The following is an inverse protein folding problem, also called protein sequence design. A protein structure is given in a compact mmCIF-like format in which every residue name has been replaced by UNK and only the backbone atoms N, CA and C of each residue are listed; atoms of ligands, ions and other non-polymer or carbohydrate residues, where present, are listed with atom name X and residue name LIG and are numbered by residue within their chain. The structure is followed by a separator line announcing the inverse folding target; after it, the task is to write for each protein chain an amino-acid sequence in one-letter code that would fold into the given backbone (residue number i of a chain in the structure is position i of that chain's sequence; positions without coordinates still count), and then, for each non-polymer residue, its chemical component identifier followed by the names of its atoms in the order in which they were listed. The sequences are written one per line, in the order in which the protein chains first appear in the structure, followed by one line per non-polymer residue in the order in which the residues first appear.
data_IF_833344507363
#
_entry.id   IF_833344507363
#
_cell.length_a   1.000
_cell.length_b   1.000
_cell.length_c   1.000
_cell.angle_alpha   90.00
_cell.angle_beta   90.00
_cell.angle_gamma   90.00
#
_symmetry.space_group_name_H-M   'P 1'
#
loop_
_entity.id
_entity.type
_entity.pdbx_description
1 polymer ?
#
# COMPACT_ATOMS: atom_id res chain seq x y z
N UNK A 1 -14.23 -29.51 -5.14
CA UNK A 1 -14.96 -29.63 -3.91
C UNK A 1 -14.42 -29.37 -2.78
N UNK A 2 -12.92 -30.19 -2.37
CA UNK A 2 -12.03 -30.07 -1.29
C UNK A 2 -11.33 -28.75 -0.94
N UNK A 3 -10.58 -28.65 -2.45
CA UNK A 3 -9.37 -27.30 -2.38
C UNK A 3 -10.61 -25.83 -2.67
N UNK A 4 -12.01 -26.24 -3.01
CA UNK A 4 -12.48 -24.64 -2.85
C UNK A 4 -13.27 -24.60 -1.35
N UNK A 5 -12.93 -25.71 -0.50
CA UNK A 5 -13.72 -25.47 0.75
C UNK A 5 -12.56 -24.87 2.02
N UNK A 6 -11.45 -25.76 1.53
CA UNK A 6 -9.79 -25.20 1.79
C UNK A 6 -9.67 -23.61 1.72
N UNK A 7 -10.19 -23.01 0.69
CA UNK A 7 -9.69 -21.57 0.42
C UNK A 7 -10.80 -21.14 0.95
N UNK A 8 -12.30 -21.55 0.93
CA UNK A 8 -13.14 -20.20 1.72
C UNK A 8 -12.51 -20.41 3.06
N UNK A 9 -12.48 -21.30 3.48
CA UNK A 9 -11.67 -21.97 5.22
C UNK A 9 -10.34 -20.24 6.02
N UNK A 10 -9.30 -20.23 4.47
CA UNK A 10 -8.36 -19.41 4.91
C UNK A 10 -8.96 -17.88 4.81
N UNK A 11 -10.12 -17.53 4.10
CA UNK A 11 -10.85 -16.00 4.24
C UNK A 11 -10.39 -15.43 5.86
N UNK A 12 -9.98 -13.95 5.76
CA UNK A 12 -10.21 -13.64 7.32
C UNK A 12 -9.40 -14.67 7.87
N UNK A 13 -7.78 -15.28 7.70
CA UNK A 13 -7.40 -16.44 8.82
C UNK A 13 -6.04 -15.54 8.56
N UNK A 14 -5.32 -16.35 10.02
CA UNK A 14 -3.40 -15.71 9.92
C UNK A 14 -3.40 -17.16 10.21
N UNK A 15 -2.56 -17.81 9.15
CA UNK A 15 -2.35 -19.46 9.03
C UNK A 15 -1.01 -19.66 9.19
N UNK A 16 -0.65 -20.43 10.41
CA UNK A 16 0.36 -21.24 10.37
C UNK A 16 1.09 -22.15 9.73
N UNK A 17 2.12 -22.18 8.82
CA UNK A 17 2.76 -22.87 8.01
C UNK A 17 3.35 -22.16 6.94
N UNK A 18 3.98 -23.40 5.92
CA UNK A 18 4.62 -23.09 4.61
C UNK A 18 3.61 -22.36 3.61
N UNK A 19 4.49 -21.29 3.19
CA UNK A 19 3.83 -20.40 2.29
C UNK A 19 3.51 -21.11 0.55
N UNK A 20 4.41 -21.87 0.51
CA UNK A 20 4.08 -22.96 -0.67
C UNK A 20 3.28 -23.77 -0.54
N UNK A 21 3.40 -24.46 0.65
CA UNK A 21 2.36 -25.44 0.91
C UNK A 21 0.76 -25.17 0.73
N UNK A 22 0.79 -24.05 1.47
CA UNK A 22 -0.41 -23.17 1.42
C UNK A 22 -1.39 -22.74 0.42
N UNK A 23 -0.05 -22.30 -0.49
CA UNK A 23 -0.55 -21.11 -1.71
C UNK A 23 -0.80 -22.62 -2.92
N UNK A 24 -0.14 -23.38 -2.79
CA UNK A 24 -0.39 -24.78 -3.73
C UNK A 24 -1.87 -25.06 -3.18
N UNK A 25 -2.82 -24.97 -2.55
CA UNK A 25 -4.11 -25.57 -2.44
C UNK A 25 -4.79 -24.28 -2.65
N UNK A 26 -4.53 -23.29 -3.13
CA UNK A 26 -5.46 -22.12 -3.29
C UNK A 26 -5.72 -21.82 -4.72
N UNK A 27 -6.98 -22.39 -5.13
CA UNK A 27 -7.41 -22.50 -6.89
C UNK A 27 -6.74 -20.91 -7.76
N UNK A 28 -6.45 -21.18 -8.69
CA UNK A 28 -5.99 -20.46 -9.85
C UNK A 28 -6.88 -19.44 -9.74
N UNK A 29 -6.58 -18.10 -9.98
CA UNK A 29 -7.06 -16.94 -10.29
C UNK A 29 -8.30 -16.44 -9.54
N UNK A 30 -8.03 -16.36 -7.74
CA UNK A 30 -9.06 -16.92 -6.97
C UNK A 30 -8.53 -15.50 -5.47
N UNK A 31 -7.78 -14.97 -5.78
CA UNK A 31 -7.46 -13.60 -4.81
C UNK A 31 -6.57 -12.31 -5.68
N UNK A 32 -7.48 -11.49 -4.98
CA UNK A 32 -7.69 -10.04 -5.74
C UNK A 32 -6.25 -9.73 -6.15
N UNK A 33 -5.43 -9.31 -5.05
CA UNK A 33 -4.56 -9.11 -4.37
C UNK A 33 -3.46 -9.76 -4.02
N UNK A 34 -2.31 -9.95 -4.61
CA UNK A 34 -0.96 -10.42 -3.55
C UNK A 34 -0.07 -9.58 -3.75
N UNK A 35 0.16 -9.76 -1.94
CA UNK A 35 1.48 -8.87 -1.79
C UNK A 35 2.75 -9.79 -0.70
N UNK A 36 3.43 -9.18 -1.15
CA UNK A 36 4.94 -10.20 -0.51
C UNK A 36 5.70 -9.07 -0.19
N UNK A 37 6.30 -9.37 1.27
CA UNK A 37 7.65 -8.94 1.65
C UNK A 37 8.57 -10.31 2.20
N UNK A 38 8.98 -10.58 1.39
CA UNK A 38 9.98 -12.10 2.16
C UNK A 38 10.93 -11.77 2.83
N UNK A 39 11.84 -12.86 3.61
CA UNK A 39 13.08 -12.55 3.91
C UNK A 39 13.86 -12.12 3.13
N UNK A 40 15.25 -10.86 3.32
CA UNK A 40 15.74 -10.73 2.10
C UNK A 40 17.40 -10.84 2.12
N UNK A 41 17.48 -12.17 2.82
CA UNK A 41 19.08 -13.14 2.34
C UNK A 41 20.23 -12.19 3.19
N UNK A 42 19.47 -11.25 4.40
CA UNK A 42 20.63 -10.34 4.48
C UNK A 42 21.29 -11.08 5.99
N UNK A 43 21.14 -12.40 6.41
CA UNK A 43 21.84 -13.03 7.68
C UNK A 43 20.97 -12.29 8.76
N UNK A 44 20.29 -12.28 8.64
CA UNK A 44 18.96 -11.49 9.77
C UNK A 44 18.50 -12.64 10.57
N UNK A 45 18.61 -12.71 12.15
CA UNK A 45 18.02 -13.54 13.00
C UNK A 45 16.47 -12.94 13.31
N UNK A 46 15.66 -13.65 12.99
CA UNK A 46 13.93 -14.02 12.58
C UNK A 46 13.93 -14.90 13.76
N UNK A 47 12.62 -14.81 14.40
CA UNK A 47 12.37 -15.47 15.91
C UNK A 47 12.20 -16.87 15.45
N UNK A 48 12.12 -17.42 14.61
CA UNK A 48 11.93 -19.09 14.80
C UNK A 48 13.45 -18.98 13.67
N UNK A 49 13.79 -18.37 12.46
CA UNK A 49 14.53 -18.33 11.40
C UNK A 49 15.92 -17.38 11.26
N UNK A 50 16.62 -18.09 10.19
CA UNK A 50 18.03 -17.68 10.00
C UNK A 50 18.09 -17.19 9.03
N UNK A 51 18.12 -15.89 8.23
CA UNK A 51 17.82 -15.63 7.14
C UNK A 51 18.98 -15.49 6.15
N UNK A 52 19.61 -16.91 6.22
CA UNK A 52 21.07 -17.06 5.44
C UNK A 52 20.90 -18.54 4.83
N UNK A 53 20.70 -18.04 3.38
CA UNK A 53 20.62 -19.31 2.29
C UNK A 53 21.83 -18.70 1.27
N UNK A 54 22.12 -19.76 0.31
CA UNK A 54 23.03 -20.11 -0.79
C UNK A 54 22.08 -19.02 -1.47
N UNK A 55 22.90 -18.50 -2.17
CA UNK A 55 22.02 -17.65 -3.30
C UNK A 55 21.30 -18.44 -4.23
N UNK A 56 21.73 -18.89 -5.16
CA UNK A 56 21.03 -19.76 -6.19
C UNK A 56 19.18 -20.92 -5.41
N UNK A 57 19.84 -21.38 -4.01
CA UNK A 57 18.99 -21.54 -2.94
C UNK A 57 17.57 -20.56 -2.89
N UNK A 58 17.78 -19.70 -2.63
CA UNK A 58 17.21 -18.49 -2.56
C UNK A 58 16.62 -17.81 -3.85
N UNK A 59 17.13 -17.46 -4.51
CA UNK A 59 16.35 -17.57 -5.95
C UNK A 59 15.66 -18.46 -6.73
N UNK A 60 15.44 -19.98 -6.29
CA UNK A 60 15.03 -20.96 -6.85
C UNK A 60 13.73 -20.92 -5.88
N UNK A 61 13.46 -20.83 -4.70
CA UNK A 61 12.89 -20.78 -3.55
C UNK A 61 11.98 -19.46 -3.80
N UNK A 62 12.66 -18.28 -4.24
CA UNK A 62 11.73 -16.87 -4.63
C UNK A 62 11.19 -17.12 -5.93
N UNK A 63 11.65 -18.23 -7.13
CA UNK A 63 10.63 -18.28 -8.07
C UNK A 63 9.67 -19.17 -7.90
N UNK A 64 9.62 -20.27 -6.85
CA UNK A 64 8.26 -20.96 -6.64
C UNK A 64 7.32 -20.42 -6.01
N UNK A 65 7.36 -19.28 -5.30
CA UNK A 65 6.57 -18.83 -4.99
C UNK A 65 6.23 -17.23 -5.31
N UNK A 66 6.71 -17.15 -6.18
CA UNK A 66 6.23 -15.75 -7.44
C UNK A 66 5.22 -16.57 -8.54
N UNK A 67 5.62 -17.70 -8.79
CA UNK A 67 4.92 -18.07 -9.71
C UNK A 67 3.20 -18.46 -8.86
N UNK A 68 3.27 -19.24 -7.69
CA UNK A 68 2.58 -19.44 -7.34
C UNK A 68 1.22 -18.09 -7.16
N UNK A 69 2.21 -16.97 -6.61
CA UNK A 69 1.43 -15.66 -6.29
C UNK A 69 0.56 -15.47 -7.42
N UNK A 70 1.29 -15.49 -8.85
CA UNK A 70 0.80 -15.17 -9.81
C UNK A 70 -0.04 -16.33 -10.09
N UNK A 71 -0.28 -17.42 -10.22
CA UNK A 71 -1.35 -18.77 -10.03
C UNK A 71 -2.38 -18.28 -9.70
N UNK A 72 -2.45 -17.80 -8.69
CA UNK A 72 -3.70 -17.49 -7.57
C UNK A 72 -4.45 -16.06 -7.69
N UNK A 73 -3.54 -15.17 -8.41
CA UNK A 73 -4.35 -13.71 -8.47
C UNK A 73 -4.79 -13.89 -9.63
N UNK A 74 -5.99 -12.98 -9.86
CA UNK A 74 -7.30 -12.96 -10.59
C UNK A 74 -6.54 -12.33 -11.88
N UNK A 75 -7.36 -12.44 -13.37
CA UNK A 75 -6.54 -11.98 -14.49
C UNK A 75 -7.49 -9.95 -14.33
N UNK A 76 -7.96 -9.53 -13.38
CA UNK A 76 -8.37 -8.31 -12.86
C UNK A 76 -7.10 -8.01 -11.78
N UNK A 77 -6.27 -8.65 -11.04
CA UNK A 77 -5.84 -8.54 -10.06
C UNK A 77 -4.49 -8.51 -10.18
N UNK A 78 -3.40 -7.57 -9.24
CA UNK A 78 -2.47 -7.14 -9.07
C UNK A 78 -1.74 -8.10 -8.08
N UNK A 79 -0.15 -7.57 -8.32
CA UNK A 79 0.74 -8.74 -7.61
C UNK A 79 2.20 -7.47 -7.09
N UNK A 80 2.08 -7.32 -5.69
CA UNK A 80 3.28 -6.45 -5.21
C UNK A 80 4.32 -7.12 -4.55
N UNK A 81 5.43 -6.76 -4.77
CA UNK A 81 6.77 -7.84 -4.45
C UNK A 81 7.44 -6.36 -3.79
N UNK A 82 7.95 -6.53 -2.72
CA UNK A 82 9.19 -5.88 -1.62
C UNK A 82 10.21 -6.53 -1.33
N UNK A 83 11.50 -5.45 -1.97
CA UNK A 83 12.24 -5.63 -1.57
C UNK A 83 13.52 -4.94 -1.69
N UNK A 84 14.72 -5.21 -1.10
CA UNK A 84 15.71 -4.62 -1.86
C UNK A 84 15.95 -4.98 -3.14
N UNK A 85 16.98 -3.55 -4.40
CA UNK A 85 17.07 -3.63 -5.80
C UNK A 85 17.85 -4.54 -6.12
N UNK A 86 18.56 -5.20 -5.22
CA UNK A 86 19.49 -6.61 -5.95
C UNK A 86 18.66 -7.79 -5.67
N UNK A 87 17.58 -8.13 -5.03
CA UNK A 87 16.93 -9.29 -5.50
C UNK A 87 15.90 -8.91 -6.78
N UNK A 88 14.64 -7.94 -6.21
CA UNK A 88 13.72 -7.11 -7.14
C UNK A 88 14.58 -7.59 -8.76
N UNK A 89 15.61 -7.45 -9.37
CA UNK A 89 16.14 -7.52 -10.51
C UNK A 89 15.63 -9.00 -10.83
N UNK A 90 15.99 -10.17 -10.29
CA UNK A 90 15.54 -11.73 -10.35
C UNK A 90 13.97 -11.93 -10.32
N UNK A 91 13.29 -11.24 -9.39
CA UNK A 91 12.08 -11.57 -9.30
C UNK A 91 11.03 -10.54 -10.31
N UNK A 92 11.73 -9.17 -10.63
CA UNK A 92 10.94 -9.25 -11.86
C UNK A 92 11.38 -9.86 -13.52
N UNK A 93 12.61 -10.04 -13.36
CA UNK A 93 13.14 -11.31 -14.55
C UNK A 93 12.04 -12.64 -14.36
N UNK A 94 11.72 -13.35 -13.66
CA UNK A 94 10.76 -14.59 -12.83
C UNK A 94 9.51 -13.90 -13.52
N UNK A 95 8.92 -12.73 -12.82
CA UNK A 95 7.22 -12.56 -13.06
C UNK A 95 7.32 -11.84 -14.46
N UNK A 96 7.99 -11.17 -15.28
CA UNK A 96 7.86 -11.05 -16.49
C UNK A 96 7.34 -12.62 -17.35
N UNK A 97 7.59 -13.58 -17.12
CA UNK A 97 7.55 -14.85 -17.60
C UNK A 97 5.97 -15.32 -17.27
N UNK A 98 5.38 -14.34 -16.50
CA UNK A 98 4.38 -14.96 -16.61
C UNK A 98 2.71 -14.09 -15.66
N UNK A 99 3.46 -12.79 -15.56
CA UNK A 99 2.30 -11.59 -15.68
C UNK A 99 3.10 -10.17 -16.46
N UNK A 100 2.08 -9.06 -16.31
CA UNK A 100 2.45 -8.21 -17.33
C UNK A 100 3.03 -6.88 -15.87
N UNK A 101 4.31 -6.55 -16.69
CA UNK A 101 5.17 -5.72 -15.39
C UNK A 101 4.08 -4.27 -15.45
N UNK A 102 3.85 -3.32 -14.73
CA UNK A 102 3.41 -1.97 -14.63
C UNK A 102 4.51 -0.92 -13.89
N UNK A 103 4.84 -0.94 -12.92
CA UNK A 103 5.90 -0.27 -12.01
C UNK A 103 6.97 -0.71 -11.37
N UNK A 104 7.93 -0.21 -11.20
CA UNK A 104 8.91 -0.36 -10.22
C UNK A 104 8.59 1.25 -9.56
N UNK A 105 7.91 0.72 -7.87
CA UNK A 105 8.05 1.98 -7.38
C UNK A 105 8.99 2.02 -6.25
N UNK A 106 10.01 3.07 -6.50
CA UNK A 106 11.28 3.45 -5.13
C UNK A 106 10.41 3.78 -3.99
N UNK A 107 10.52 3.34 -3.57
CA UNK A 107 10.25 4.17 -1.61
C UNK A 107 11.59 4.35 -1.02
N UNK A 108 11.56 5.51 -0.94
CA UNK A 108 12.32 6.42 -0.32
C UNK A 108 12.01 6.27 1.19
N UNK A 109 12.95 5.03 2.09
CA UNK A 109 12.70 4.56 3.34
C UNK A 109 13.73 5.33 3.90
N UNK A 110 14.27 6.40 3.71
CA UNK A 110 15.64 6.93 4.48
C UNK A 110 16.28 6.21 5.03
N UNK A 111 17.43 5.48 4.62
CA UNK A 111 18.36 4.79 5.07
C UNK A 111 19.39 5.10 5.92
N UNK A 112 20.64 4.39 6.73
CA UNK A 112 21.25 5.11 7.38
C UNK A 112 22.46 5.51 6.60
N UNK A 113 22.90 6.66 6.83
CA UNK A 113 23.97 7.36 6.15
C UNK A 113 25.47 6.53 6.27
N UNK A 114 25.20 5.39 5.92
CA UNK A 114 26.23 4.38 6.14
C UNK A 114 26.43 3.70 4.35
N UNK A 115 27.42 3.73 3.85
CA UNK A 115 27.13 3.35 2.34
C UNK A 115 28.76 3.88 1.79
N UNK A 116 29.09 2.39 1.01
CA UNK A 116 31.04 2.13 0.65
C UNK A 116 30.85 3.07 -0.64
N UNK A 117 29.97 2.79 -1.34
CA UNK A 117 29.82 3.58 -2.41
C UNK A 117 28.35 4.90 -2.49
N UNK A 118 27.18 4.74 -2.97
CA UNK A 118 25.66 5.45 -3.22
C UNK A 118 25.30 4.57 -1.99
N UNK A 119 24.41 5.47 -1.43
CA UNK A 119 24.05 6.04 -0.11
C UNK A 119 22.60 4.61 0.04
N UNK A 120 22.28 3.75 0.04
CA UNK A 120 21.48 2.68 -0.24
C UNK A 120 20.08 3.39 0.45
N UNK A 121 19.32 4.41 0.12
CA UNK A 121 18.12 4.84 0.44
C UNK A 121 16.65 4.28 0.05
N UNK A 122 16.24 3.37 -1.00
CA UNK A 122 15.01 2.98 -1.33
C UNK A 122 15.43 1.34 -1.11
N UNK A 123 13.86 1.02 -0.41
CA UNK A 123 13.19 -0.03 -1.06
C UNK A 123 12.51 -0.22 -2.48
N UNK A 124 12.74 -1.28 -3.35
CA UNK A 124 11.64 -1.57 -4.37
C UNK A 124 10.18 -1.94 -3.94
N UNK A 125 9.55 -1.65 -4.59
CA UNK A 125 8.23 -2.47 -4.51
C UNK A 125 7.44 -2.45 -6.52
N UNK A 126 8.09 -4.15 -6.96
CA UNK A 126 7.67 -4.47 -8.01
C UNK A 126 6.27 -4.55 -7.98
N UNK A 127 5.62 -3.54 -9.36
CA UNK A 127 4.16 -3.96 -9.66
C UNK A 127 4.04 -4.69 -10.72
N UNK A 128 2.73 -6.08 -10.80
CA UNK A 128 2.42 -6.47 -11.68
C UNK A 128 0.88 -6.89 -11.78
N UNK A 129 0.40 -7.02 -12.93
CA UNK A 129 -1.03 -6.99 -13.04
C UNK A 129 -0.98 -8.43 -14.14
N UNK A 130 -2.02 -9.14 -14.02
CA UNK A 130 -2.32 -10.68 -14.61
C UNK A 130 -2.46 -10.02 -16.11
N UNK A 131 -3.64 -9.14 -16.50
CA UNK A 131 -4.36 -9.11 -17.58
C UNK A 131 -3.98 -7.46 -18.00
N UNK A 132 -4.29 -6.95 -19.39
CA UNK A 132 -4.60 -5.47 -19.00
C UNK A 132 -6.07 -5.26 -19.02
N UNK A 133 -6.73 -5.60 -18.48
CA UNK A 133 -7.80 -5.67 -17.66
C UNK A 133 -8.27 -6.10 -15.95
N UNK A 134 -7.59 -4.99 -15.30
CA UNK A 134 -6.99 -4.69 -13.98
C UNK A 134 -7.85 -3.95 -13.58
N UNK A 135 -7.80 -3.56 -11.87
CA UNK A 135 -8.61 -2.84 -11.19
C UNK A 135 -7.25 -1.67 -11.02
N UNK A 136 -7.53 -0.67 -11.11
CA UNK A 136 -7.05 0.50 -10.56
C UNK A 136 -7.64 1.35 -10.66
N UNK A 137 -7.30 2.59 -9.22
CA UNK A 137 -8.26 3.04 -8.65
C UNK A 137 -6.93 4.50 -8.81
N UNK A 138 -7.48 5.35 -9.05
CA UNK A 138 -6.82 6.58 -9.33
C UNK A 138 -5.84 7.49 -7.60
N UNK A 139 -5.00 7.50 -7.26
CA UNK A 139 -4.61 8.13 -6.22
C UNK A 139 -3.52 9.19 -6.50
N UNK A 140 -4.27 10.37 -5.96
CA UNK A 140 -3.99 11.79 -6.75
C UNK A 140 -3.21 12.44 -5.40
N UNK A 141 -2.08 13.22 -5.43
CA UNK A 141 -1.17 14.02 -4.71
C UNK A 141 -1.40 15.65 -4.72
N UNK A 142 -1.46 16.11 -4.09
CA UNK A 142 -2.00 17.35 -4.08
C UNK A 142 -0.89 18.05 -4.75
N UNK A 143 -0.89 19.41 -5.67
CA UNK A 143 -0.58 19.78 -6.30
C UNK A 143 0.82 20.41 -5.43
N UNK A 144 1.54 20.43 -6.21
CA UNK A 144 3.30 21.25 -5.05
C UNK A 144 2.87 22.62 -5.25
N UNK A 145 3.56 23.24 -4.78
CA UNK A 145 3.42 24.94 -4.51
C UNK A 145 4.64 24.92 -5.75
N UNK A 146 4.59 25.98 -6.21
CA UNK A 146 6.01 26.36 -6.83
C UNK A 146 6.95 26.65 -6.26
N UNK A 147 8.57 25.95 -6.17
CA UNK A 147 9.46 26.64 -5.30
C UNK A 147 9.27 27.80 -5.85
N UNK A 148 9.65 28.63 -6.45
CA UNK A 148 10.02 30.07 -6.56
C UNK A 148 8.62 31.15 -6.45
N UNK A 149 7.19 30.93 -6.78
CA UNK A 149 6.87 32.44 -7.02
C UNK A 149 5.56 31.52 -5.52
N UNK A 150 5.55 30.08 -5.01
CA UNK A 150 5.15 29.31 -3.86
C UNK A 150 3.25 29.57 -4.28
N UNK A 151 2.70 29.76 -5.36
CA UNK A 151 1.67 29.48 -5.99
C UNK A 151 1.31 28.07 -5.97
N UNK A 152 0.19 27.46 -5.92
CA UNK A 152 -0.27 25.91 -5.42
C UNK A 152 0.05 25.63 -7.17
N UNK A 153 -0.56 25.94 -8.16
CA UNK A 153 -0.30 25.58 -9.94
C UNK A 153 0.81 26.22 -10.38
N UNK A 154 2.12 25.45 -10.44
CA UNK A 154 3.03 25.64 -11.74
C UNK A 154 2.53 25.52 -13.41
N UNK A 155 2.16 26.36 -14.12
CA UNK A 155 2.00 26.32 -15.25
C UNK A 155 3.31 25.51 -16.00
N UNK A 156 3.19 24.26 -15.97
CA UNK A 156 4.19 23.55 -17.13
C UNK A 156 3.84 24.11 -18.82
N UNK A 157 4.39 25.29 -19.50
CA UNK A 157 3.97 25.27 -21.04
C UNK A 157 2.50 25.01 -21.43
N UNK A 158 1.83 26.10 -20.59
CA UNK A 158 0.26 26.35 -20.68
C UNK A 158 -0.61 25.16 -20.60
N UNK A 159 -0.36 24.08 -19.98
CA UNK A 159 -1.26 22.87 -19.44
C UNK A 159 -1.80 23.02 -18.19
N UNK A 160 -1.69 24.25 -17.33
CA UNK A 160 -2.58 24.28 -16.48
C UNK A 160 -3.47 24.29 -16.18
N UNK A 161 -4.84 24.33 -17.25
CA UNK A 161 -5.91 23.95 -17.65
C UNK A 161 -6.42 22.77 -17.83
N UNK A 162 -5.44 22.32 -18.19
CA UNK A 162 -4.93 20.14 -18.50
C UNK A 162 -5.20 19.59 -16.97
N UNK A 163 -4.91 19.97 -16.46
CA UNK A 163 -4.19 19.71 -14.96
C UNK A 163 -5.54 19.41 -13.50
N UNK A 164 -5.80 18.24 -13.45
CA UNK A 164 -6.41 17.84 -12.27
C UNK A 164 -6.19 18.70 -11.28
N UNK A 165 -7.53 18.96 -10.94
CA UNK A 165 -7.77 19.85 -9.82
C UNK A 165 -6.99 19.36 -8.50
N UNK A 166 -7.61 17.56 -8.03
CA UNK A 166 -6.71 17.26 -6.84
C UNK A 166 -5.37 16.73 -7.32
N UNK A 167 -4.80 17.63 -8.21
CA UNK A 167 -2.98 17.32 -8.33
C UNK A 167 -3.10 16.16 -9.01
N UNK A 168 -1.28 16.08 -9.52
CA UNK A 168 -1.32 14.77 -10.56
C UNK A 168 -1.68 13.55 -9.75
N UNK A 169 -1.39 12.11 -10.51
CA UNK A 169 -1.38 10.66 -9.64
C UNK A 169 -0.08 10.79 -9.17
N UNK A 170 0.08 9.85 -7.77
CA UNK A 170 0.96 9.44 -7.25
C UNK A 170 2.04 9.01 -7.83
N UNK A 171 3.17 9.58 -8.01
CA UNK A 171 4.21 8.68 -8.77
C UNK A 171 4.95 7.40 -8.21
N UNK A 172 5.99 6.76 -9.26
CA UNK A 172 5.80 5.75 -8.38
C UNK A 172 7.73 6.04 -7.56
N UNK A 173 7.75 7.21 -7.18
CA UNK A 173 8.50 7.86 -6.33
C UNK A 173 8.13 7.66 -5.34
N UNK A 174 8.45 7.10 -3.76
CA UNK A 174 7.39 7.16 -2.75
C UNK A 174 8.24 7.71 -1.74
N UNK A 175 8.20 9.45 -1.10
CA UNK A 175 9.11 9.99 -0.57
C UNK A 175 8.39 10.39 1.13
N UNK A 176 7.01 9.92 0.94
CA UNK A 176 5.71 10.51 1.86
C UNK A 176 5.82 9.73 2.87
N UNK A 177 6.22 8.32 2.44
CA UNK A 177 5.55 7.25 3.56
C UNK A 177 7.12 7.06 4.35
N UNK A 178 7.16 7.06 5.54
CA UNK A 178 8.44 6.95 6.68
C UNK A 178 8.77 5.51 7.18
N UNK A 179 9.04 4.36 7.09
CA UNK A 179 9.75 3.56 7.99
C UNK A 179 9.42 3.59 9.36
N UNK A 180 9.06 2.92 9.86
CA UNK A 180 9.26 2.71 11.35
C UNK A 180 10.21 2.47 12.11
N UNK A 181 11.12 3.77 12.53
CA UNK A 181 12.20 4.10 13.31
C UNK A 181 12.60 4.01 14.28
N UNK A 182 11.70 3.69 15.50
CA UNK A 182 11.54 3.44 17.00
C UNK A 182 11.40 2.30 17.42
N UNK A 183 12.32 1.64 18.11
CA UNK A 183 12.21 0.39 18.63
C UNK A 183 11.11 0.35 19.41
N UNK A 184 10.34 0.88 20.19
CA UNK A 184 9.18 1.28 20.87
C UNK A 184 7.92 1.23 20.08
N UNK A 185 8.09 1.48 18.61
CA UNK A 185 7.02 1.40 17.76
C UNK A 185 6.99 0.47 16.71
N UNK A 186 7.88 -0.77 17.13
CA UNK A 186 7.82 -2.19 16.39
C UNK A 186 8.11 -3.06 17.15
N UNK A 187 6.99 -4.04 16.47
CA UNK A 187 6.53 -5.23 17.38
C UNK A 187 7.54 -5.85 17.34
N UNK A 188 8.45 -6.15 18.27
CA UNK A 188 9.30 -7.79 18.00
C UNK A 188 9.70 -8.12 16.55
N UNK A 189 9.27 -7.59 15.36
CA UNK A 189 9.97 -7.83 14.32
C UNK A 189 11.20 -6.52 13.70
N UNK A 190 12.01 -6.72 13.21
CA UNK A 190 13.04 -6.06 12.99
C UNK A 190 12.95 -5.38 11.15
N UNK A 191 11.65 -6.06 10.32
CA UNK A 191 11.82 -5.12 9.61
C UNK A 191 10.42 -4.78 9.44
N UNK A 192 9.32 -4.45 10.03
CA UNK A 192 7.92 -4.26 10.12
C UNK A 192 7.95 -2.70 8.87
N UNK A 193 6.74 -3.03 7.98
CA UNK A 193 6.57 -2.27 7.24
C UNK A 193 5.35 -0.96 8.14
N UNK A 194 5.92 0.21 7.61
CA UNK A 194 4.29 0.83 7.99
C UNK A 194 2.62 0.69 7.43
N UNK A 195 1.73 0.60 7.75
CA UNK A 195 0.36 0.27 7.64
C UNK A 195 -0.02 0.83 6.23
N UNK A 196 0.42 2.13 6.40
CA UNK A 196 0.38 3.37 4.97
C UNK A 196 0.91 3.31 3.55
N UNK A 197 2.13 2.24 3.65
CA UNK A 197 2.33 1.58 2.29
C UNK A 197 1.45 0.49 1.52
N UNK A 198 0.80 -0.40 2.69
CA UNK A 198 -0.46 -1.21 2.19
C UNK A 198 -1.53 -0.79 1.70
N UNK A 199 -1.76 0.30 2.33
CA UNK A 199 -3.08 0.80 2.16
C UNK A 199 -2.96 1.84 1.32
N UNK A 200 -2.38 2.50 1.12
CA UNK A 200 -2.10 2.72 -0.55
C UNK A 200 -2.11 1.48 -1.63
N UNK A 201 -1.60 0.99 -1.84
CA UNK A 201 -1.11 0.09 -3.11
C UNK A 201 -2.66 -1.07 -2.72
N UNK A 202 -3.66 -1.34 -1.66
CA UNK A 202 -4.74 -2.16 -1.63
C UNK A 202 -5.81 -0.80 -2.30
N UNK A 203 -6.15 0.31 -1.69
CA UNK A 203 -7.03 1.56 -2.24
C UNK A 203 -6.41 1.75 -3.78
N UNK A 204 -5.31 1.47 -4.14
CA UNK A 204 -5.28 1.55 -5.75
C UNK A 204 -5.68 0.71 -6.77
N UNK A 205 -5.48 -0.96 -6.20
CA UNK A 205 -6.07 -2.17 -7.14
C UNK A 205 -7.64 -2.46 -6.18
N UNK A 206 -7.60 -2.45 -5.60
CA UNK A 206 -8.76 -3.55 -4.68
C UNK A 206 -10.71 -2.70 -4.37
N UNK A 207 -10.83 -3.20 -4.43
CA UNK A 207 -12.62 -2.90 -3.76
C UNK A 207 -12.77 -3.52 -2.60
N UNK A 208 -13.84 -2.92 -1.61
CA UNK A 208 -14.38 -3.28 -0.57
C UNK A 208 -14.74 -4.59 -1.00
N UNK A 209 -14.40 -6.06 0.11
CA UNK A 209 -14.70 -7.01 0.16
C UNK A 209 -13.71 -7.89 -0.72
N UNK A 210 -12.70 -7.72 -1.21
CA UNK A 210 -11.55 -8.19 -2.25
C UNK A 210 -10.95 -9.11 -1.35
N UNK A 211 -9.97 -9.94 -2.03
CA UNK A 211 -9.18 -11.18 -1.47
C UNK A 211 -7.94 -10.22 -1.52
N UNK A 212 -7.22 -10.10 -0.33
CA UNK A 212 -5.78 -9.95 -0.27
C UNK A 212 -5.11 -11.33 0.35
N UNK A 213 -3.79 -11.64 -0.26
CA UNK A 213 -3.08 -12.69 0.04
C UNK A 213 -1.68 -12.24 0.35
N UNK A 214 -0.71 -12.49 1.86
CA UNK A 214 0.44 -12.13 1.80
C UNK A 214 0.59 -13.50 2.34
N UNK A 215 2.16 -14.03 1.32
CA UNK A 215 2.38 -14.99 2.30
C UNK A 215 3.58 -15.37 3.12
N UNK A 216 3.74 -13.61 3.35
CA UNK A 216 5.19 -13.45 4.15
C UNK A 216 4.90 -12.66 5.35
N UNK A 217 3.56 -12.65 6.24
CA UNK A 217 3.14 -11.01 6.44
C UNK A 217 3.53 -10.67 8.24
N UNK A 218 4.69 -11.37 8.68
CA UNK A 218 5.22 -11.54 9.78
C UNK A 218 3.98 -10.64 11.00
N UNK A 219 4.47 -9.57 11.81
CA UNK A 219 3.53 -8.77 12.43
C UNK A 219 2.14 -8.05 11.54
N UNK A 220 1.80 -8.71 10.59
CA UNK A 220 0.43 -8.58 10.07
C UNK A 220 -0.10 -7.29 9.97
N UNK A 221 0.86 -6.60 9.26
CA UNK A 221 0.75 -5.48 8.29
C UNK A 221 -0.12 -5.16 7.16
N UNK A 222 0.11 -6.44 6.06
CA UNK A 222 -0.79 -6.55 5.30
C UNK A 222 -2.54 -6.80 5.56
N UNK A 223 -2.70 -7.54 6.38
CA UNK A 223 -3.73 -7.74 7.10
C UNK A 223 -4.35 -7.09 7.88
N UNK A 224 -4.18 -6.27 8.54
CA UNK A 224 -4.07 -5.02 9.51
C UNK A 224 -4.59 -4.03 8.05
N UNK A 225 -4.05 -3.66 7.49
CA UNK A 225 -4.24 -2.50 6.39
C UNK A 225 -6.04 -3.48 5.35
N UNK A 226 -5.46 -4.83 5.03
CA UNK A 226 -7.08 -5.03 4.48
C UNK A 226 -8.34 -4.71 5.10
N UNK A 227 -8.23 -5.54 6.22
CA UNK A 227 -9.21 -5.87 7.52
C UNK A 227 -9.78 -4.27 7.59
N UNK A 228 -8.55 -2.85 7.99
CA UNK A 228 -9.33 -1.87 8.03
C UNK A 228 -9.95 -0.81 6.62
N UNK A 229 -9.46 -1.54 5.83
CA UNK A 229 -10.03 -0.72 4.42
C UNK A 229 -11.11 -1.62 4.46
N UNK A 230 -11.79 -2.99 4.94
CA UNK A 230 -12.88 -3.50 4.56
C UNK A 230 -12.87 -4.55 3.20
N UNK A 231 -11.07 -4.98 3.11
CA UNK A 231 -10.99 -5.99 2.20
C UNK A 231 -10.91 -7.11 3.12
N UNK A 232 -11.31 -8.42 2.48
CA UNK A 232 -11.04 -10.01 2.93
C UNK A 232 -9.07 -10.32 2.87
N UNK A 233 -8.87 -10.96 4.10
CA UNK A 233 -7.21 -11.10 3.83
C UNK A 233 -7.38 -12.69 4.05
N UNK A 234 -5.78 -12.89 3.72
CA UNK A 234 -5.29 -14.70 4.02
C UNK A 234 -3.75 -14.41 3.97
N UNK A 235 -2.83 -14.43 5.13
CA UNK A 235 -2.35 -13.93 5.87
C UNK A 235 -1.48 -15.39 6.30
N UNK A 236 -0.12 -15.32 6.12
CA UNK A 236 0.60 -16.83 5.96
C UNK A 236 2.20 -16.57 6.61
N UNK A 237 2.04 -17.36 7.65
CA UNK A 237 3.82 -16.90 8.17
C UNK A 237 4.23 -18.38 9.11
N UNK A 238 5.38 -19.01 8.69
CA UNK A 238 5.99 -19.77 8.71
C UNK A 238 6.26 -19.93 10.73
N UNK A 239 6.39 -18.60 11.85
CA UNK A 239 6.99 -18.61 12.72
C UNK A 239 5.18 -17.95 13.56
N UNK A 240 5.01 -19.26 14.40
CA UNK A 240 4.06 -19.12 15.06
C UNK A 240 3.70 -17.91 16.32
N UNK A 241 4.59 -17.37 16.50
CA UNK A 241 4.84 -16.03 17.45
C UNK A 241 4.07 -15.19 16.57
N UNK A 242 4.08 -14.50 15.03
CA UNK A 242 4.19 -13.70 14.46
C UNK A 242 2.31 -14.09 14.40
N UNK A 243 1.88 -15.22 13.88
CA UNK A 243 0.61 -15.43 13.71
C UNK A 243 -0.18 -15.10 15.03
N UNK A 244 0.43 -15.35 16.23
CA UNK A 244 -0.22 -15.22 17.32
C UNK A 244 0.00 -13.74 17.57
N UNK A 245 0.84 -12.86 17.13
CA UNK A 245 1.02 -11.24 17.69
C UNK A 245 0.21 -10.57 16.20
N UNK A 246 -0.21 -11.34 15.13
CA UNK A 246 -0.87 -10.58 14.08
C UNK A 246 -2.52 -10.33 14.39
N UNK A 247 -3.03 -12.16 14.91
CA UNK A 247 -4.15 -12.13 15.63
C UNK A 247 -4.64 -11.29 16.92
N UNK A 248 -3.77 -11.14 17.97
CA UNK A 248 -3.78 -10.31 18.59
C UNK A 248 -4.23 -8.64 18.25
N UNK A 249 -3.16 -8.48 17.22
CA UNK A 249 -3.65 -7.12 16.42
C UNK A 249 -5.18 -6.96 15.87
N UNK A 250 -5.31 -8.13 15.03
CA UNK A 250 -6.60 -7.97 14.07
C UNK A 250 -8.16 -8.11 15.37
N UNK A 251 -7.70 -8.82 16.19
CA UNK A 251 -9.17 -8.08 17.07
C UNK A 251 -9.31 -6.74 17.81
N UNK A 252 -8.26 -6.01 17.37
CA UNK A 252 -8.32 -4.52 17.53
C UNK A 252 -8.89 -3.54 16.24
N UNK A 253 -8.80 -4.45 15.21
CA UNK A 253 -8.96 -3.50 14.01
C UNK A 253 -9.99 -3.62 13.32
N UNK A 254 -11.30 -2.24 13.38
CA UNK A 254 -12.40 -2.33 13.25
C UNK A 254 -12.07 -1.75 11.96
N UNK A 255 -13.06 -2.20 10.83
CA UNK A 255 -13.10 -1.77 9.41
C UNK A 255 -13.57 -0.70 9.32
N UNK A 256 -12.88 0.79 8.31
CA UNK A 256 -13.18 1.38 8.53
C UNK A 256 -14.11 1.96 7.19
N UNK A 257 -15.57 1.77 7.65
CA UNK A 257 -16.68 2.41 6.35
C UNK A 257 -15.67 3.50 6.07
N UNK A 258 -15.24 3.21 4.61
CA UNK A 258 -14.37 4.37 3.79
C UNK A 258 -15.24 5.34 3.19
N UNK A 259 -16.47 5.46 3.74
CA UNK A 259 -17.22 6.73 3.78
C UNK A 259 -17.30 8.04 3.80
N UNK A 260 -15.91 8.01 5.00
CA UNK A 260 -15.45 9.08 5.50
C UNK A 260 -14.08 9.48 5.53
N UNK A 261 -13.42 10.11 5.33
CA UNK A 261 -12.05 10.12 5.79
C UNK A 261 -10.76 9.25 6.35
N UNK A 262 -10.42 8.72 5.21
CA UNK A 262 -8.68 8.20 6.23
C UNK A 262 -7.85 9.15 6.28
N UNK A 263 -7.81 8.86 8.05
CA UNK A 263 -6.41 9.52 8.71
C UNK A 263 -5.02 8.66 8.84
N UNK A 264 -4.25 8.67 8.08
CA UNK A 264 -3.05 7.97 8.66
C UNK A 264 -2.00 9.04 9.91
N UNK A 265 -2.17 8.15 11.06
CA UNK A 265 -1.63 8.96 11.86
C UNK A 265 -0.37 9.57 11.93
N UNK A 266 0.65 9.18 10.52
CA UNK A 266 1.69 9.59 10.24
C UNK A 266 1.88 11.00 9.32
N UNK A 267 1.23 10.95 8.16
CA UNK A 267 1.93 11.15 6.92
C UNK A 267 0.76 11.88 6.13
N UNK A 268 -0.36 11.95 6.47
CA UNK A 268 -1.80 12.87 6.10
C UNK A 268 -2.95 11.98 5.94
N UNK A 269 -3.96 12.47 4.83
CA UNK A 269 -4.77 12.16 5.09
C UNK A 269 -5.10 11.33 3.77
N UNK A 270 -5.56 10.39 3.85
CA UNK A 270 -6.34 9.70 2.18
C UNK A 270 -8.39 10.39 2.18
N UNK A 271 -8.59 10.81 1.55
CA UNK A 271 -9.99 11.33 0.97
C UNK A 271 -10.07 10.31 0.04
N UNK A 272 -11.77 9.90 0.25
CA UNK A 272 -11.79 9.03 -0.77
C UNK A 272 -12.99 10.06 -1.47
N UNK A 273 -13.39 10.42 -2.47
CA UNK A 273 -14.19 11.21 -3.07
C UNK A 273 -14.84 10.38 -3.99
N UNK A 274 -16.40 10.54 -3.85
CA UNK A 274 -17.63 9.82 -5.08
C UNK A 274 -17.71 10.77 -5.72
N UNK A 275 -17.94 10.50 -7.06
CA UNK A 275 -18.62 11.72 -8.32
C UNK A 275 -19.91 12.05 -7.48
N UNK A 276 -20.66 11.84 -6.48
CA UNK A 276 -21.70 12.91 -6.13
C UNK A 276 -21.42 13.87 -5.53
N UNK A 277 -20.24 13.97 -4.77
CA UNK A 277 -19.42 14.66 -4.20
C UNK A 277 -18.69 15.71 -4.61
N UNK A 278 -18.41 15.97 -5.76
CA UNK A 278 -17.26 16.82 -6.95
C UNK A 278 -18.08 17.92 -6.69
N UNK A 279 -19.19 18.29 -6.53
CA UNK A 279 -19.36 19.94 -6.72
C UNK A 279 -19.04 20.41 -5.60
N UNK A 280 -18.92 19.74 -4.37
CA UNK A 280 -18.71 19.87 -3.30
C UNK A 280 -17.03 20.44 -2.49
N UNK A 281 -16.78 19.60 -3.48
CA UNK A 281 -15.11 19.46 -3.88
C UNK A 281 -14.34 20.80 -4.72
N UNK A 282 -15.30 21.01 -5.64
CA UNK A 282 -14.84 22.20 -6.11
C UNK A 282 -14.80 23.59 -5.46
N UNK A 283 -16.24 23.78 -4.18
CA UNK A 283 -15.59 24.86 -3.24
C UNK A 283 -14.67 24.77 -2.62
N UNK A 284 -14.21 23.10 -1.86
CA UNK A 284 -12.96 23.82 -1.57
C UNK A 284 -11.47 23.93 -1.89
N UNK A 285 -11.45 23.05 -3.01
CA UNK A 285 -9.91 23.55 -3.64
C UNK A 285 -9.81 24.18 -4.65
N UNK A 286 -8.89 24.86 -5.13
CA UNK A 286 -8.36 25.90 -6.39
C UNK A 286 -8.73 25.12 -7.24
N UNK A 287 -9.66 24.83 -8.13
CA UNK A 287 -10.27 24.06 -9.25
C UNK A 287 -9.90 25.05 -10.47
N UNK A 288 -9.26 24.32 -11.39
CA UNK A 288 -9.64 24.75 -13.16
C UNK A 288 -10.69 25.24 -13.53
N UNK A 289 -10.78 26.44 -13.85
CA UNK A 289 -12.40 27.04 -14.96
C UNK A 289 -12.48 25.66 -15.46
N UNK A 290 -12.00 24.39 -16.03
CA UNK A 290 -12.39 23.38 -16.88
C UNK A 290 -11.87 22.32 -16.35
N UNK A 291 -12.77 21.66 -15.76
CA UNK A 291 -12.64 19.74 -15.05
C UNK A 291 -12.99 19.02 -16.27
N UNK A 292 -11.98 18.03 -16.53
CA UNK A 292 -11.92 16.91 -17.39
C UNK A 292 -13.33 15.92 -16.90
N UNK A 293 -14.08 15.81 -17.23
CA UNK A 293 -15.79 14.89 -17.45
C UNK A 293 -14.74 13.83 -16.81
N UNK A 294 -15.08 13.59 -15.59
CA UNK A 294 -14.12 12.55 -14.56
C UNK A 294 -15.19 11.20 -15.19
N UNK A 295 -14.64 9.84 -15.55
CA UNK A 295 -15.47 8.60 -15.81
C UNK A 295 -15.09 8.29 -14.66
N UNK A 296 -14.95 8.36 -13.84
CA UNK A 296 -14.25 7.44 -12.33
C UNK A 296 -15.21 7.87 -10.94
N UNK A 297 -15.47 6.60 -10.77
CA UNK A 297 -16.70 6.57 -9.57
C UNK A 297 -16.02 7.45 -8.23
N UNK A 298 -14.42 6.57 -8.54
CA UNK A 298 -13.43 7.16 -6.98
C UNK A 298 -12.38 7.64 -7.02
N UNK A 299 -12.12 8.82 -6.79
CA UNK A 299 -10.66 9.06 -6.55
C UNK A 299 -9.92 9.34 -4.88
N UNK A 300 -8.76 9.26 -4.67
CA UNK A 300 -8.13 8.74 -3.46
C UNK A 300 -7.39 10.24 -3.41
N UNK A 301 -6.87 10.60 -2.34
CA UNK A 301 -6.21 11.56 -2.66
C UNK A 301 -5.61 11.92 -0.80
N UNK A 302 -4.09 11.62 -1.04
CA UNK A 302 -3.27 11.97 -0.26
C UNK A 302 -2.35 13.24 0.25
N UNK A 303 -2.84 13.66 1.20
CA UNK A 303 -2.02 15.11 1.45
C UNK A 303 -0.31 14.65 1.76
N UNK A 304 0.41 15.38 0.90
CA UNK A 304 1.63 15.51 1.30
C UNK A 304 2.49 16.04 2.96
N UNK A 305 2.90 15.20 3.24
CA UNK A 305 3.34 15.86 4.61
C UNK A 305 4.57 17.44 4.38
N UNK A 306 4.03 18.48 5.33
CA UNK A 306 4.79 19.44 5.40
C UNK A 306 4.13 20.63 5.75
N UNK A 307 2.41 20.52 5.64
CA UNK A 307 1.43 20.98 6.02
C UNK A 307 0.55 20.04 6.55
N UNK A 308 0.34 20.58 8.28
CA UNK A 308 -0.66 19.78 8.95
C UNK A 308 -1.80 20.18 8.86
N UNK A 309 -2.41 19.84 7.78
CA UNK A 309 -4.00 20.35 7.85
C UNK A 309 -4.90 19.25 8.22
N UNK A 310 -5.42 19.93 9.56
CA UNK A 310 -6.31 19.02 10.08
C UNK A 310 -7.66 19.35 9.58
N UNK A 311 -8.11 18.44 8.76
CA UNK A 311 -9.78 18.67 8.52
C UNK A 311 -10.67 17.90 9.53
N UNK A 312 -11.23 18.77 9.65
CA UNK A 312 -12.14 17.93 10.77
C UNK A 312 -13.47 18.18 9.80
N UNK A 313 -14.64 16.56 9.79
CA UNK A 313 -15.04 16.48 9.10
C UNK A 313 -16.14 17.18 10.51
N UNK A 314 -17.06 18.09 10.19
CA UNK A 314 -17.82 19.06 11.13
C UNK A 314 -19.00 18.04 11.22
N UNK A 315 -19.62 17.44 12.28
CA UNK A 315 -20.88 16.47 13.24
C UNK A 315 -21.88 16.68 12.12
N UNK A 316 -21.62 17.91 11.30
CA UNK A 316 -23.33 17.96 10.45
C UNK A 316 -22.93 17.67 8.82
N UNK A 317 -21.86 16.58 9.14
CA UNK A 317 -21.63 15.99 7.55
C UNK A 317 -22.30 14.09 7.94
N UNK A 318 -23.60 14.10 8.49
CA UNK A 318 -24.26 13.13 8.60
C UNK A 318 -25.03 13.11 7.59
N UNK A 319 -25.55 14.05 6.79
CA UNK A 319 -26.13 14.68 5.61
C UNK A 319 -25.63 15.27 4.63
N UNK A 320 -24.62 15.61 4.80
CA UNK A 320 -23.70 16.48 3.58
C UNK A 320 -22.23 16.26 3.63
N UNK A 321 -21.33 15.29 2.74
CA UNK A 321 -20.31 14.80 2.99
C UNK A 321 -19.19 16.25 2.92
N UNK A 322 -18.28 16.38 3.22
CA UNK A 322 -16.85 16.84 3.50
C UNK A 322 -17.04 18.49 3.09
N UNK A 323 -17.47 19.33 4.52
CA UNK A 323 -17.22 20.38 4.91
C UNK A 323 -15.20 20.09 5.32
N UNK A 324 -14.37 20.79 4.28
CA UNK A 324 -13.39 20.67 4.11
C UNK A 324 -12.93 22.09 4.78
N UNK A 325 -12.67 21.81 6.26
CA UNK A 325 -12.67 23.18 6.89
C UNK A 325 -11.12 23.21 7.09
N UNK A 326 -10.61 24.20 6.75
CA UNK A 326 -9.28 24.73 6.86
C UNK A 326 -8.47 25.09 7.90
N UNK A 327 -8.21 24.29 8.87
CA UNK A 327 -7.81 24.58 10.33
C UNK A 327 -6.84 25.17 10.34
N UNK A 328 -6.62 26.45 11.03
CA UNK A 328 -5.13 26.87 11.60
C UNK A 328 -3.99 25.89 11.90
N UNK A 329 -3.02 26.27 11.42
CA UNK A 329 -1.80 25.82 11.69
C UNK A 329 -1.41 25.41 13.63
N UNK A 330 -1.73 24.28 13.71
CA UNK A 330 -1.46 23.75 14.68
C UNK A 330 0.27 23.85 15.36
N UNK A 331 -0.24 24.95 16.24
CA UNK A 331 1.36 25.31 16.55
C UNK A 331 2.39 24.08 17.16
N UNK A 332 3.05 23.46 17.39
CA UNK A 332 4.20 22.40 17.83
C UNK A 332 3.93 22.82 19.63
N UNK A 333 2.98 21.67 20.03
CA UNK A 333 2.95 21.88 21.38
C UNK A 333 3.01 20.33 21.72
N UNK A 334 3.58 19.67 21.35
CA UNK A 334 4.00 18.12 22.02
C UNK A 334 5.17 17.78 21.63
N UNK A 335 6.54 18.36 22.00
CA UNK A 335 7.42 18.05 22.15
C UNK A 335 7.92 18.61 23.84
N UNK A 336 7.68 18.11 24.63
CA UNK A 336 8.56 17.85 25.64
C UNK A 336 8.72 16.84 26.27
#
# INVERSE_FOLDING_TARGET
MESEEFFVSLINTVVHGDCLEIMRQIPDDSVDVTFADPPFNLKKKYNSYYDKQEVEEYLSWCKEWLYEMARITKPTGSIFVHNIPKWLIYFGSYLNEVAIFRHWIAWDAMGSPLGKTLLPNHYGILYYVKSDKFKFYDIRMLHKRCRNCRYVLQDYGGKKSQMHPFGPLVSDVWTDIHRIRHKKRRDEHPCQLPVHLLERLLLMSTDEGDIVLDPFVGTGTTAIAAKALGRRYIAIDIDPKYVEITNKKLEKVEPFLIKNCYVSSFLGKVITIRDRDWDKIKEAFLVPEHLPELEKKEIYLFHYKGERIKYEIGHEAQNNLFTICREKRLRRQFMK
#
